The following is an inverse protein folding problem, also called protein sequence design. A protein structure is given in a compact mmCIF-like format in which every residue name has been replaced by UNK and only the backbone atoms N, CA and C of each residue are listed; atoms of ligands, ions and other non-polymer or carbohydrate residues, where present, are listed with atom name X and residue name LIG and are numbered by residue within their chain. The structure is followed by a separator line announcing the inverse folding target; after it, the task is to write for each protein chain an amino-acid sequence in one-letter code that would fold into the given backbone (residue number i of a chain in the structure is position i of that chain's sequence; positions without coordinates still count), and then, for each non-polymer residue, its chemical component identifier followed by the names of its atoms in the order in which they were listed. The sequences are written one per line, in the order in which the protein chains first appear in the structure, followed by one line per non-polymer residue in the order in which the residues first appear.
data_IF_146720332541
#
_entry.id   IF_146720332541
#
_cell.length_a   1.000
_cell.length_b   1.000
_cell.length_c   1.000
_cell.angle_alpha   90.00
_cell.angle_beta   90.00
_cell.angle_gamma   90.00
#
_symmetry.space_group_name_H-M   'P 1'
#
loop_
_entity.id
_entity.type
_entity.pdbx_description
1 polymer ?
#
# COMPACT_ATOMS: atom_id res chain seq x y z
N UNK A 1 -6.57 5.14 36.58
CA UNK A 1 -7.95 4.94 35.67
C UNK A 1 -6.94 4.34 34.43
N UNK A 2 -7.88 3.38 34.30
CA UNK A 2 -7.24 2.02 32.95
C UNK A 2 -7.48 3.53 31.47
N UNK A 3 -6.35 3.32 31.00
CA UNK A 3 -5.86 4.17 29.38
C UNK A 3 -7.19 3.21 28.64
N UNK A 4 -7.86 3.49 28.51
CA UNK A 4 -8.72 2.46 26.79
C UNK A 4 -7.80 3.02 25.90
N UNK A 5 -7.20 1.86 25.92
CA UNK A 5 -6.38 0.82 24.65
C UNK A 5 -6.59 0.86 23.43
N UNK A 6 -7.65 1.81 23.20
CA UNK A 6 -8.24 2.17 22.07
C UNK A 6 -7.59 1.63 21.02
N UNK A 7 -6.72 2.32 20.55
CA UNK A 7 -5.89 2.52 19.10
C UNK A 7 -4.67 1.27 19.26
N UNK A 8 -4.89 0.33 18.60
CA UNK A 8 -4.02 -0.23 17.98
C UNK A 8 -3.49 -0.28 16.71
N UNK A 9 -2.19 -1.13 16.02
CA UNK A 9 -1.57 -0.54 14.61
C UNK A 9 -2.95 -1.01 13.93
N UNK A 10 -3.52 -1.92 14.22
CA UNK A 10 -4.73 -2.22 12.95
C UNK A 10 -5.92 -1.27 12.38
N UNK A 11 -6.21 -0.61 13.90
CA UNK A 11 -7.17 0.58 13.95
C UNK A 11 -5.93 1.85 13.57
N UNK A 12 -5.14 1.67 13.94
CA UNK A 12 -4.53 3.07 12.99
C UNK A 12 -4.40 3.18 11.47
N UNK A 13 -3.77 1.78 11.02
CA UNK A 13 -3.93 1.75 9.23
C UNK A 13 -5.59 2.18 9.05
N UNK A 14 -6.86 1.52 9.70
CA UNK A 14 -8.09 1.46 9.44
C UNK A 14 -8.39 3.34 9.63
N UNK A 15 -7.91 4.01 10.42
CA UNK A 15 -8.19 5.09 10.60
C UNK A 15 -7.54 5.90 9.46
N UNK A 16 -6.58 5.75 9.16
CA UNK A 16 -5.36 6.22 8.22
C UNK A 16 -6.31 6.06 6.72
N UNK A 17 -6.48 5.10 6.47
CA UNK A 17 -7.81 4.89 5.21
C UNK A 17 -8.92 5.55 5.22
N UNK A 18 -9.38 5.11 6.29
CA UNK A 18 -11.05 5.87 6.42
C UNK A 18 -10.53 7.53 6.57
N UNK A 19 -9.69 7.99 6.50
CA UNK A 19 -9.90 9.50 6.90
C UNK A 19 -9.31 9.81 5.70
N UNK A 20 -8.22 9.86 4.91
CA UNK A 20 -7.79 9.92 3.90
C UNK A 20 -8.70 10.11 3.18
N UNK A 21 -9.05 8.50 2.69
CA UNK A 21 -10.00 8.39 1.76
C UNK A 21 -11.25 9.11 1.56
N UNK A 22 -11.48 9.17 2.98
CA UNK A 22 -12.93 10.53 3.10
C UNK A 22 -12.83 11.77 2.47
N UNK A 23 -11.54 12.17 2.60
CA UNK A 23 -11.42 13.63 2.85
C UNK A 23 -11.76 13.86 1.37
N UNK A 24 -10.41 12.94 0.24
CA UNK A 24 -11.00 13.41 -0.88
C UNK A 24 -11.99 13.19 -1.83
N UNK A 25 -12.58 11.52 -0.84
CA UNK A 25 -14.27 11.70 -1.24
C UNK A 25 -15.64 12.78 -1.27
N UNK A 26 -15.03 14.19 0.08
CA UNK A 26 -15.62 14.68 0.36
C UNK A 26 -15.68 16.18 -0.40
N UNK A 27 -13.99 15.90 -0.99
CA UNK A 27 -13.89 17.29 -2.13
C UNK A 27 -14.56 16.87 -3.34
N UNK A 28 -15.33 15.72 -4.11
CA UNK A 28 -15.55 15.12 -5.05
C UNK A 28 -16.50 16.37 -5.35
N UNK A 29 -16.88 17.11 -6.31
CA UNK A 29 -17.80 17.66 -7.29
C UNK A 29 -19.63 16.70 -7.11
N UNK A 30 -20.57 17.15 -7.09
CA UNK A 30 -21.67 16.54 -7.02
C UNK A 30 -21.73 15.42 -8.41
N UNK A 31 -22.14 14.95 -8.69
CA UNK A 31 -22.44 13.67 -9.57
C UNK A 31 -23.25 14.36 -10.56
N UNK A 32 -23.00 14.64 -11.73
CA UNK A 32 -24.08 15.14 -12.90
C UNK A 32 -25.25 14.51 -12.78
N UNK A 33 -26.47 14.77 -13.46
CA UNK A 33 -27.80 13.90 -13.64
C UNK A 33 -27.52 12.68 -14.51
N UNK A 34 -25.98 12.26 -15.04
CA UNK A 34 -25.80 11.47 -16.49
C UNK A 34 -24.43 10.59 -15.69
N UNK A 35 -23.97 9.98 -15.15
CA UNK A 35 -23.08 9.59 -14.77
C UNK A 35 -22.91 7.93 -14.89
N UNK A 36 -21.94 8.17 -15.76
CA UNK A 36 -21.48 6.42 -16.16
C UNK A 36 -21.09 5.56 -15.46
N UNK A 37 -21.30 4.19 -15.12
CA UNK A 37 -21.35 3.02 -13.61
C UNK A 37 -19.65 2.87 -14.06
N UNK A 38 -19.04 3.18 -14.77
CA UNK A 38 -17.41 2.70 -14.41
C UNK A 38 -16.86 4.07 -13.85
N UNK A 39 -17.14 4.90 -13.94
CA UNK A 39 -16.64 6.04 -12.82
C UNK A 39 -17.17 6.21 -11.62
N UNK A 40 -18.32 5.52 -11.44
CA UNK A 40 -18.90 5.82 -10.13
C UNK A 40 -18.13 4.66 -9.50
N UNK A 41 -17.49 3.89 -9.85
CA UNK A 41 -16.32 2.42 -8.96
C UNK A 41 -14.80 3.05 -9.22
N UNK A 42 -14.60 3.32 -10.51
CA UNK A 42 -13.04 3.70 -10.64
C UNK A 42 -12.56 4.67 -9.59
N UNK A 43 -12.96 5.92 -9.43
CA UNK A 43 -12.49 6.79 -8.27
C UNK A 43 -12.52 6.59 -7.41
N UNK A 44 -13.53 5.95 -6.13
CA UNK A 44 -13.31 5.75 -4.95
C UNK A 44 -12.07 4.36 -4.82
N UNK A 45 -12.13 3.23 -5.79
CA UNK A 45 -11.24 2.81 -5.76
C UNK A 45 -9.63 2.79 -5.97
N UNK A 46 -9.70 4.39 -6.67
CA UNK A 46 -8.62 4.91 -7.08
C UNK A 46 -7.78 5.23 -5.87
N UNK A 47 -8.66 6.23 -5.18
CA UNK A 47 -8.57 7.24 -3.86
C UNK A 47 -8.20 6.50 -2.99
N UNK A 48 -8.76 5.33 -2.71
CA UNK A 48 -8.21 4.00 -1.52
C UNK A 48 -7.01 3.40 -2.02
N UNK A 49 -6.71 2.60 -2.81
CA UNK A 49 -5.53 2.43 -3.28
C UNK A 49 -4.16 3.02 -3.14
N UNK A 50 -4.54 4.79 -3.55
CA UNK A 50 -3.52 6.00 -3.45
C UNK A 50 -3.15 6.11 -2.08
N UNK A 51 -4.18 6.06 -1.12
CA UNK A 51 -4.00 6.26 -0.07
C UNK A 51 -3.58 5.30 0.85
N UNK A 52 -4.05 3.92 0.54
CA UNK A 52 -3.19 2.60 0.96
C UNK A 52 -1.29 2.72 0.59
N UNK A 53 -1.40 2.99 -0.74
CA UNK A 53 0.21 2.81 -1.42
C UNK A 53 0.97 4.17 -0.43
N UNK A 54 0.20 5.42 -0.46
CA UNK A 54 0.69 6.11 0.60
C UNK A 54 1.12 5.84 1.64
N UNK A 55 0.52 4.84 2.93
CA UNK A 55 0.35 4.38 3.55
C UNK A 55 1.68 3.24 4.07
N UNK A 56 1.57 2.21 3.06
CA UNK A 56 2.60 1.71 2.65
C UNK A 56 3.83 1.97 2.74
N UNK A 57 4.26 3.27 1.64
CA UNK A 57 5.41 3.88 1.02
C UNK A 57 5.85 4.31 2.09
N UNK A 58 5.00 5.13 3.18
CA UNK A 58 5.83 5.79 4.52
C UNK A 58 6.39 4.76 5.44
N UNK A 59 5.87 3.47 5.61
CA UNK A 59 5.93 1.96 6.45
C UNK A 59 7.73 1.57 5.44
N UNK A 60 7.44 1.71 4.20
CA UNK A 60 8.54 0.97 3.41
C UNK A 60 9.64 2.09 3.46
N UNK A 61 9.85 3.41 3.47
CA UNK A 61 10.70 4.63 4.07
C UNK A 61 11.24 3.69 5.34
N UNK A 62 9.92 3.39 6.28
CA UNK A 62 10.84 2.63 7.81
C UNK A 62 11.08 1.35 7.63
N UNK A 63 11.13 0.44 6.69
CA UNK A 63 12.06 -0.42 6.26
C UNK A 63 13.23 -0.38 5.53
N UNK A 64 13.52 0.86 4.81
CA UNK A 64 14.56 1.25 4.75
C UNK A 64 15.80 2.27 5.49
N UNK A 65 15.32 2.81 6.64
CA UNK A 65 15.84 3.56 7.54
C UNK A 65 16.09 2.20 8.57
N UNK A 66 15.32 1.69 9.00
CA UNK A 66 15.80 0.83 9.99
C UNK A 66 16.03 -0.45 10.22
N UNK A 67 16.92 -1.22 8.40
CA UNK A 67 17.19 -2.31 8.54
C UNK A 67 17.97 -3.01 9.61
N UNK A 68 18.61 -2.64 10.14
CA UNK A 68 19.48 -2.92 11.20
C UNK A 68 18.66 -3.22 12.81
N UNK A 69 17.77 -2.63 12.82
CA UNK A 69 16.42 -2.84 13.93
C UNK A 69 15.65 -4.30 13.39
N UNK A 70 15.17 -4.18 12.21
CA UNK A 70 14.50 -5.34 11.48
C UNK A 70 15.27 -6.48 11.60
N UNK A 71 16.76 -6.57 11.26
CA UNK A 71 17.41 -7.69 11.51
C UNK A 71 17.46 -8.67 12.91
N UNK A 72 17.40 -7.46 13.64
CA UNK A 72 17.51 -8.30 14.93
C UNK A 72 16.53 -8.27 15.79
N UNK A 73 15.01 -7.81 15.29
CA UNK A 73 13.67 -8.11 15.65
C UNK A 73 13.42 -8.91 15.14
N UNK A 74 13.47 -9.37 13.54
CA UNK A 74 13.06 -10.54 13.33
C UNK A 74 14.04 -12.15 14.04
N UNK A 75 15.48 -11.45 14.25
CA UNK A 75 15.76 -13.31 15.00
C UNK A 75 15.13 -13.46 16.02
N UNK A 76 14.91 -12.52 17.01
CA UNK A 76 13.98 -12.79 17.81
C UNK A 76 12.67 -13.14 18.01
N UNK A 77 11.87 -12.85 17.03
CA UNK A 77 10.36 -13.27 16.64
C UNK A 77 10.22 -14.34 16.14
N UNK A 78 11.73 -15.00 15.19
CA UNK A 78 11.88 -15.82 14.64
C UNK A 78 11.87 -17.26 15.58
N UNK A 79 12.50 -16.49 16.86
CA UNK A 79 12.84 -17.98 18.00
C UNK A 79 11.61 -18.26 18.70
N UNK A 80 11.17 -16.95 18.91
CA UNK A 80 9.81 -16.74 19.54
C UNK A 80 8.24 -17.14 18.92
N UNK A 81 8.16 -16.92 17.67
CA UNK A 81 7.06 -17.59 17.21
C UNK A 81 7.15 -18.87 15.74
N UNK A 82 8.32 -19.74 16.08
CA UNK A 82 8.66 -20.66 15.49
C UNK A 82 7.64 -21.42 15.06
N UNK A 83 7.01 -21.55 13.87
CA UNK A 83 6.02 -22.27 13.25
C UNK A 83 4.54 -21.87 13.90
N UNK A 84 4.54 -20.55 14.85
CA UNK A 84 3.23 -19.42 14.51
C UNK A 84 3.47 -18.23 14.00
N UNK A 85 3.55 -18.77 12.96
CA UNK A 85 4.06 -16.58 12.51
C UNK A 85 3.11 -16.03 12.24
N UNK A 86 1.58 -16.51 12.02
CA UNK A 86 0.52 -16.05 12.40
C UNK A 86 -0.02 -15.15 13.66
N UNK A 87 0.68 -15.64 14.63
CA UNK A 87 0.43 -15.09 16.12
C UNK A 87 1.25 -14.06 16.09
N UNK A 88 2.62 -13.97 15.45
CA UNK A 88 3.14 -12.51 15.17
C UNK A 88 2.42 -11.73 14.72
N UNK A 89 1.85 -11.88 13.75
CA UNK A 89 1.08 -11.09 12.62
C UNK A 89 -0.33 -10.40 13.50
N UNK A 90 -0.43 -11.03 14.43
CA UNK A 90 -1.83 -10.93 15.28
C UNK A 90 -1.56 -9.94 16.71
N UNK A 91 -0.43 -10.66 16.96
CA UNK A 91 0.64 -10.09 18.30
C UNK A 91 0.43 -8.56 17.38
N UNK A 92 1.03 -8.06 16.51
CA UNK A 92 1.51 -6.90 15.64
C UNK A 92 0.22 -6.22 15.39
N UNK A 93 -0.88 -6.36 15.05
CA UNK A 93 -1.99 -5.76 14.59
C UNK A 93 -3.04 -5.04 16.09
N UNK A 94 -2.73 -6.01 16.99
CA UNK A 94 -3.20 -5.83 17.62
C UNK A 94 -2.45 -4.73 18.91
N UNK A 95 -1.30 -4.74 18.83
CA UNK A 95 -0.13 -3.91 20.01
C UNK A 95 -0.98 -2.76 19.75
N UNK A 96 -1.53 -2.86 21.40
CA UNK A 96 -1.64 -0.99 21.73
C UNK A 96 -0.49 -0.05 21.85
N UNK A 97 -1.45 1.08 20.56
CA UNK A 97 -0.12 2.25 20.51
C UNK A 97 -0.53 3.47 21.03
N UNK A 98 0.47 4.36 21.57
CA UNK A 98 0.30 5.88 22.07
C UNK A 98 0.36 6.40 21.59
N UNK A 99 -0.28 7.87 21.09
CA UNK A 99 -0.17 8.65 20.19
C UNK A 99 1.28 9.33 19.03
N UNK A 100 1.72 9.09 20.51
CA UNK A 100 3.57 9.25 20.36
C UNK A 100 4.02 8.20 19.33
N UNK A 101 3.75 6.71 19.14
CA UNK A 101 4.02 6.04 19.07
C UNK A 101 3.77 5.80 17.29
N UNK A 102 2.36 6.92 17.14
CA UNK A 102 2.22 6.59 15.46
C UNK A 102 2.72 7.73 14.75
N UNK A 103 4.49 7.82 15.19
CA UNK A 103 5.33 8.66 14.44
C UNK A 103 6.66 8.68 14.84
N UNK A 104 6.16 6.91 15.45
CA UNK A 104 7.91 6.26 15.72
C UNK A 104 8.21 5.51 14.69
N UNK A 105 9.32 5.45 13.57
CA UNK A 105 9.53 4.89 12.20
C UNK A 105 9.63 3.55 12.92
N UNK A 106 10.31 2.58 14.00
CA UNK A 106 10.59 1.70 15.08
C UNK A 106 8.99 0.57 15.01
N UNK A 107 8.23 1.37 15.73
CA UNK A 107 6.88 0.73 15.59
C UNK A 107 6.36 0.49 14.05
N UNK A 108 6.75 0.69 13.09
CA UNK A 108 6.18 0.65 11.53
C UNK A 108 7.19 -0.29 10.73
N UNK A 109 8.43 0.32 11.30
CA UNK A 109 9.38 -1.18 11.10
C UNK A 109 9.33 -2.47 11.48
N UNK A 110 8.41 -3.04 12.73
CA UNK A 110 7.74 -3.80 12.98
C UNK A 110 7.16 -4.88 11.99
N UNK A 111 6.30 -3.94 11.15
CA UNK A 111 5.50 -4.72 10.14
C UNK A 111 6.89 -5.71 9.55
N UNK A 112 7.83 -5.30 9.35
CA UNK A 112 8.76 -6.10 8.38
C UNK A 112 9.43 -6.97 8.55
N UNK A 113 9.59 -6.74 10.07
CA UNK A 113 10.36 -7.77 10.78
C UNK A 113 9.28 -8.72 11.41
N UNK A 114 8.27 -8.70 11.11
CA UNK A 114 7.18 -9.34 10.99
C UNK A 114 6.55 -10.25 9.91
N UNK A 115 6.93 -9.95 8.79
CA UNK A 115 6.53 -10.24 7.29
C UNK A 115 7.78 -10.93 7.18
N UNK A 116 9.12 -10.58 7.52
CA UNK A 116 10.19 -11.81 6.75
C UNK A 116 9.98 -12.92 7.68
N UNK A 117 9.40 -13.18 8.58
CA UNK A 117 9.24 -14.10 8.70
C UNK A 117 8.49 -15.70 7.73
N UNK A 118 7.36 -14.54 6.74
CA UNK A 118 6.98 -15.09 5.60
C UNK A 118 7.94 -14.94 4.21
N UNK A 119 9.17 -13.92 4.63
CA UNK A 119 9.29 -13.37 3.36
C UNK A 119 10.87 -13.04 4.05
N UNK A 120 12.08 -13.34 4.31
CA UNK A 120 13.38 -13.18 4.43
C UNK A 120 14.06 -11.94 3.34
N UNK A 121 13.70 -11.71 2.55
CA UNK A 121 14.15 -10.96 1.85
C UNK A 121 13.98 -9.52 2.20
N UNK A 122 12.97 -9.08 3.39
CA UNK A 122 12.96 -7.55 4.21
C UNK A 122 13.67 -7.36 4.89
N UNK A 123 14.23 -8.66 5.39
CA UNK A 123 15.43 -8.35 6.44
C UNK A 123 16.71 -8.56 5.69
N UNK A 124 16.82 -9.07 4.49
CA UNK A 124 18.07 -8.64 3.58
C UNK A 124 18.06 -7.67 2.65
N UNK A 125 19.13 -6.71 3.15
CA UNK A 125 19.18 -5.30 2.49
C UNK A 125 19.94 -5.64 1.06
N UNK A 126 20.32 -7.02 0.43
CA UNK A 126 21.16 -7.29 -0.63
C UNK A 126 19.74 -7.81 -1.69
N UNK A 127 19.04 -8.22 -1.14
CA UNK A 127 17.73 -8.38 -1.69
C UNK A 127 16.58 -7.60 -2.47
N UNK A 128 16.38 -8.16 -3.63
CA UNK A 128 15.41 -7.77 -4.54
C UNK A 128 14.05 -6.90 -3.89
N UNK A 129 13.47 -8.11 -2.56
CA UNK A 129 12.49 -7.61 -2.41
C UNK A 129 12.63 -6.37 -0.99
N UNK A 130 13.95 -6.50 -0.49
CA UNK A 130 14.32 -5.05 0.06
C UNK A 130 13.95 -3.89 -0.84
N UNK A 131 14.66 -3.92 -1.73
CA UNK A 131 15.18 -2.62 -2.84
C UNK A 131 14.17 -2.34 -3.38
N UNK A 132 13.16 -2.96 -4.20
CA UNK A 132 11.86 -2.85 -4.58
C UNK A 132 10.49 -1.99 -3.72
N UNK A 133 10.57 -2.41 -2.65
CA UNK A 133 9.67 -1.87 -1.17
C UNK A 133 10.15 -0.45 -0.85
N UNK A 134 11.73 -0.44 -0.41
CA UNK A 134 12.49 0.90 -0.72
C UNK A 134 12.27 2.01 -1.45
N UNK A 135 12.59 1.34 -2.74
CA UNK A 135 12.41 2.43 -3.69
C UNK A 135 10.80 2.94 -4.16
N UNK A 136 9.65 2.03 -4.14
CA UNK A 136 8.60 2.48 -3.66
C UNK A 136 7.91 3.38 -2.71
N UNK A 137 8.53 3.28 -1.37
CA UNK A 137 8.77 4.09 -0.38
C UNK A 137 9.12 5.46 -0.74
N UNK A 138 9.88 5.54 -1.47
CA UNK A 138 10.94 6.98 -2.15
C UNK A 138 10.45 7.01 -3.40
N UNK A 139 9.38 7.11 -4.25
CA UNK A 139 9.37 7.73 -5.53
C UNK A 139 7.49 7.46 -5.89
N UNK A 140 6.53 6.63 -4.33
CA UNK A 140 5.30 6.84 -5.27
C UNK A 140 4.29 7.32 -4.20
N UNK A 141 5.11 7.98 -3.29
CA UNK A 141 4.06 9.12 -2.56
C UNK A 141 3.96 10.06 -3.01
N UNK A 142 4.67 10.76 -3.63
CA UNK A 142 4.54 12.16 -4.49
C UNK A 142 3.12 12.02 -5.56
N UNK A 143 3.16 10.54 -6.78
CA UNK A 143 2.68 10.39 -7.70
C UNK A 143 1.56 9.83 -7.41
N UNK A 144 1.38 9.48 -6.24
CA UNK A 144 0.02 8.48 -5.73
C UNK A 144 -1.44 9.88 -5.12
N UNK A 145 0.13 10.99 -4.63
CA UNK A 145 -0.69 12.50 -4.51
C UNK A 145 -1.34 12.98 -5.26
N UNK A 146 -0.61 13.27 -6.27
CA UNK A 146 -0.94 13.91 -7.67
C UNK A 146 -2.04 13.30 -8.52
N UNK A 147 -2.40 12.00 -8.06
CA UNK A 147 -3.27 11.24 -8.76
C UNK A 147 -4.98 11.53 -8.16
N UNK A 148 -4.52 11.67 -6.43
CA UNK A 148 -5.73 12.16 -5.90
C UNK A 148 -6.03 13.78 -6.18
N UNK A 149 -5.12 14.46 -5.83
CA UNK A 149 -5.34 16.10 -6.63
C UNK A 149 -6.10 15.96 -8.21
N UNK A 150 -5.40 15.32 -8.60
CA UNK A 150 -6.16 15.07 -10.38
C UNK A 150 -7.64 14.77 -10.45
N UNK A 151 -7.97 13.53 -9.40
CA UNK A 151 -9.34 13.19 -9.14
C UNK A 151 -10.52 14.36 -8.91
N UNK A 152 -9.96 15.24 -7.66
CA UNK A 152 -10.77 15.98 -6.98
C UNK A 152 -10.68 17.23 -7.39
N UNK A 153 -9.83 17.71 -7.96
CA UNK A 153 -8.95 19.49 -8.47
C UNK A 153 -8.53 18.95 -10.10
N UNK A 154 -9.49 18.63 -11.09
CA UNK A 154 -8.76 18.16 -12.27
C UNK A 154 -8.54 19.23 -12.52
N UNK A 155 -8.81 20.53 -12.95
CA UNK A 155 -8.50 21.95 -13.26
C UNK A 155 -7.15 22.43 -12.82
N UNK A 156 -6.52 21.91 -11.87
CA UNK A 156 -5.06 22.65 -10.93
C UNK A 156 -4.03 21.40 -11.18
N UNK A 157 -4.58 20.49 -12.33
CA UNK A 157 -2.82 19.68 -12.58
C UNK A 157 -2.96 19.47 -14.68
N UNK A 158 -2.17 19.38 -14.95
CA UNK A 158 -1.67 18.56 -16.06
C UNK A 158 -2.64 17.51 -16.81
N UNK A 159 -3.26 17.29 -17.73
CA UNK A 159 -3.59 15.91 -18.26
C UNK A 159 -2.32 15.03 -18.59
N UNK A 160 -1.70 15.85 -19.03
CA UNK A 160 0.06 15.16 -19.45
C UNK A 160 0.76 14.12 -18.61
N UNK A 161 0.99 15.21 -17.18
CA UNK A 161 1.75 15.05 -16.49
C UNK A 161 0.78 13.87 -15.06
N UNK A 162 -0.14 13.73 -15.28
CA UNK A 162 -0.91 12.69 -14.88
C UNK A 162 -0.76 12.06 -15.54
N UNK A 163 -1.32 11.48 -16.96
CA UNK A 163 -1.24 10.53 -17.32
C UNK A 163 0.25 10.08 -17.40
N UNK A 164 1.52 10.65 -17.71
CA UNK A 164 2.56 10.28 -17.78
C UNK A 164 3.26 9.50 -16.63
N UNK A 165 2.95 10.58 -15.53
CA UNK A 165 3.55 10.32 -13.85
C UNK A 165 3.07 8.96 -13.09
N UNK A 166 1.26 9.06 -13.66
CA UNK A 166 0.76 8.10 -12.78
C UNK A 166 1.04 6.61 -13.76
N UNK A 167 0.77 6.47 -14.89
CA UNK A 167 1.24 5.33 -16.04
C UNK A 167 2.71 4.86 -15.28
N UNK A 168 3.51 5.24 -14.72
CA UNK A 168 4.76 4.97 -14.84
C UNK A 168 5.09 4.37 -13.09
N UNK A 169 3.77 5.27 -12.23
CA UNK A 169 3.72 5.00 -10.46
C UNK A 169 3.29 3.68 -11.23
N UNK A 170 1.52 3.24 -11.60
CA UNK A 170 1.08 2.06 -11.62
C UNK A 170 1.63 0.90 -12.22
N UNK A 171 2.34 0.68 -13.18
CA UNK A 171 3.26 0.17 -13.72
C UNK A 171 4.34 -0.42 -12.78
N UNK A 172 5.19 0.73 -12.17
CA UNK A 172 6.01 0.21 -11.06
C UNK A 172 5.53 -0.61 -9.76
N UNK A 173 4.21 -0.24 -9.33
CA UNK A 173 3.95 -0.87 -8.04
C UNK A 173 3.65 -2.37 -8.17
N UNK A 174 2.89 -2.63 -9.57
CA UNK A 174 2.22 -3.55 -10.24
C UNK A 174 3.33 -4.55 -10.80
N UNK A 175 4.46 -3.83 -11.28
CA UNK A 175 5.57 -5.02 -11.84
C UNK A 175 6.62 -5.09 -10.57
N UNK A 176 6.70 -4.33 -9.66
CA UNK A 176 7.17 -4.95 -8.17
C UNK A 176 6.17 -6.25 -7.54
N UNK A 177 5.05 -5.86 -7.68
CA UNK A 177 4.17 -6.93 -6.79
C UNK A 177 4.63 -8.44 -8.14
N UNK A 178 4.52 -7.95 -9.43
CA UNK A 178 4.96 -9.75 -10.31
C UNK A 178 6.39 -9.89 -10.10
N UNK A 179 7.01 -9.27 -9.78
CA UNK A 179 8.69 -10.17 -9.39
C UNK A 179 8.53 -10.60 -8.16
N UNK A 180 7.87 -9.59 -6.85
CA UNK A 180 7.93 -10.19 -5.98
C UNK A 180 7.18 -11.84 -5.72
N UNK A 181 5.99 -11.99 -6.85
CA UNK A 181 5.14 -12.83 -6.61
C UNK A 181 6.09 -14.22 -7.37
N UNK A 182 7.02 -14.25 -8.20
CA UNK A 182 7.57 -15.04 -9.03
C UNK A 182 8.91 -15.22 -7.61
N UNK A 183 9.54 -14.35 -7.57
CA UNK A 183 10.54 -14.67 -6.85
C UNK A 183 9.75 -15.58 -5.44
N UNK A 184 9.02 -15.42 -4.78
CA UNK A 184 8.10 -15.94 -3.84
C UNK A 184 8.07 -17.91 -4.55
N UNK A 185 7.33 -17.57 -5.57
CA UNK A 185 7.43 -19.28 -5.81
C UNK A 185 8.47 -19.53 -6.21
N UNK A 186 9.26 -19.24 -7.39
CA UNK A 186 10.60 -19.43 -7.51
C UNK A 186 11.38 -20.15 -6.82
N UNK A 187 11.34 -19.15 -5.27
CA UNK A 187 12.12 -18.69 -3.88
C UNK A 187 11.60 -20.53 -3.37
N UNK A 188 10.41 -20.61 -3.82
CA UNK A 188 9.68 -21.90 -3.03
C UNK A 188 9.55 -21.56 -1.53
N UNK A 189 9.24 -19.95 -1.46
CA UNK A 189 9.16 -19.22 -0.07
C UNK A 189 7.52 -19.64 0.46
N UNK A 190 6.95 -20.23 -0.05
CA UNK A 190 5.61 -21.18 0.85
C UNK A 190 5.76 -22.17 1.46
N UNK A 191 7.03 -23.26 1.07
CA UNK A 191 7.36 -24.67 1.78
C UNK A 191 7.38 -24.25 3.19
N UNK A 192 6.96 -25.11 3.92
CA UNK A 192 6.85 -25.21 5.44
C UNK A 192 5.80 -23.93 6.06
N UNK A 193 4.88 -23.50 5.29
CA UNK A 193 4.16 -22.95 5.76
C UNK A 193 2.65 -22.72 5.56
N UNK A 194 1.89 -22.50 6.21
CA UNK A 194 0.22 -23.27 5.84
C UNK A 194 -0.45 -22.40 4.80
N UNK A 195 -1.21 -23.17 4.19
CA UNK A 195 -1.51 -22.70 2.53
C UNK A 195 -2.43 -21.54 3.00
N UNK A 196 -3.37 -21.90 3.82
CA UNK A 196 -4.32 -20.90 4.54
C UNK A 196 -3.57 -19.26 4.57
N UNK A 197 -2.81 -19.76 5.22
CA UNK A 197 -2.03 -18.13 5.89
C UNK A 197 -1.06 -17.70 4.42
N UNK A 198 -0.37 -18.50 3.62
CA UNK A 198 0.42 -17.83 2.35
C UNK A 198 -0.79 -17.31 1.20
N UNK A 199 -2.11 -17.74 1.34
CA UNK A 199 -3.03 -17.27 0.40
C UNK A 199 -3.61 -15.71 1.08
N UNK A 200 -3.82 -15.48 2.78
CA UNK A 200 -4.32 -14.83 3.07
C UNK A 200 -3.21 -13.37 3.60
N UNK A 201 -2.00 -13.88 3.39
CA UNK A 201 -0.87 -12.87 4.03
C UNK A 201 -0.22 -12.47 2.70
N UNK A 202 -0.23 -13.67 1.34
CA UNK A 202 0.84 -13.40 0.38
C UNK A 202 0.17 -12.74 -1.02
N UNK A 203 -1.29 -13.95 -0.93
CA UNK A 203 -2.21 -13.55 -1.96
C UNK A 203 -3.30 -12.32 -1.99
N UNK A 204 -4.18 -12.45 -0.91
CA UNK A 204 -4.80 -11.37 -1.07
C UNK A 204 -4.12 -10.07 -1.01
N UNK A 205 -3.51 -9.71 0.51
CA UNK A 205 -2.81 -8.68 0.75
C UNK A 205 -1.52 -7.94 -1.04
N UNK A 206 -1.45 -8.63 -1.83
CA UNK A 206 -0.67 -8.43 -2.31
C UNK A 206 -1.78 -8.40 -4.20
N UNK A 207 -3.19 -8.67 -3.89
CA UNK A 207 -3.92 -8.88 -5.23
C UNK A 207 -4.06 -7.21 -5.15
N UNK A 208 -4.18 -6.78 -4.46
CA UNK A 208 -4.63 -5.02 -4.21
C UNK A 208 -3.69 -4.83 -5.07
N UNK A 209 -2.55 -4.74 -5.37
CA UNK A 209 -1.20 -4.17 -6.56
C UNK A 209 -1.55 -4.88 -7.59
N UNK A 210 -2.28 -5.60 -7.90
CA UNK A 210 -2.50 -6.89 -9.06
C UNK A 210 -3.69 -6.10 -9.20
N UNK A 211 -4.74 -5.54 -8.76
CA UNK A 211 -5.87 -4.84 -9.48
C UNK A 211 -5.38 -4.01 -9.51
N UNK A 212 -5.92 -3.15 -8.42
CA UNK A 212 -5.93 -1.38 -8.70
C UNK A 212 -4.99 -0.43 -9.89
N UNK A 213 -4.03 -1.40 -9.62
CA UNK A 213 -2.88 -0.98 -10.64
C UNK A 213 -3.59 -0.55 -12.63
N UNK A 214 -3.97 -2.02 -12.93
CA UNK A 214 -4.77 -2.08 -13.90
C UNK A 214 -5.75 -0.92 -14.24
N UNK A 215 -6.63 -0.52 -13.21
CA UNK A 215 -7.67 0.40 -13.33
C UNK A 215 -7.22 1.42 -13.51
N UNK A 216 -6.40 2.18 -12.73
CA UNK A 216 -5.33 3.18 -12.68
C UNK A 216 -4.55 3.61 -13.95
N UNK A 217 -3.55 2.50 -14.68
CA UNK A 217 -3.04 2.25 -15.92
C UNK A 217 -4.36 3.16 -17.33
N UNK A 218 -5.43 2.00 -16.92
CA UNK A 218 -6.41 2.62 -18.05
C UNK A 218 -6.66 4.20 -17.63
N UNK A 219 -7.21 4.64 -16.45
CA UNK A 219 -7.53 6.11 -16.17
C UNK A 219 -6.42 6.55 -17.14
N UNK A 220 -5.27 6.67 -16.81
CA UNK A 220 -3.48 7.33 -17.35
C UNK A 220 -4.01 7.48 -18.42
N UNK A 221 -4.12 6.03 -19.47
CA UNK A 221 -4.35 5.82 -20.85
C UNK A 221 -5.29 6.75 -21.52
N UNK A 222 -6.59 7.06 -20.97
CA UNK A 222 -7.73 7.76 -20.84
C UNK A 222 -7.20 9.29 -21.08
N UNK A 223 -6.92 9.53 -20.20
CA UNK A 223 -5.95 10.92 -20.05
C UNK A 223 -5.18 11.62 -20.96
N UNK A 224 -4.33 10.29 -21.60
CA UNK A 224 -3.17 10.43 -22.18
C UNK A 224 -3.98 11.06 -23.88
N UNK A 225 -4.77 9.92 -23.96
CA UNK A 225 -5.10 10.15 -25.11
C UNK A 225 -6.61 11.25 -25.59
N UNK A 226 -7.23 10.99 -24.83
CA UNK A 226 -8.39 12.19 -24.60
C UNK A 226 -8.27 13.90 -24.30
N UNK A 227 -6.58 13.76 -23.75
CA UNK A 227 -5.90 14.90 -23.34
C UNK A 227 -6.78 15.54 -21.98
N UNK A 228 -7.60 15.05 -21.91
CA UNK A 228 -8.88 15.79 -19.96
C UNK A 228 -8.87 14.68 -18.81
N UNK A 229 -9.44 14.99 -18.06
CA UNK A 229 -9.54 13.95 -16.79
C UNK A 229 -10.76 13.72 -16.90
N UNK A 230 -11.71 14.00 -17.78
CA UNK A 230 -13.03 13.38 -17.85
C UNK A 230 -13.43 11.92 -17.64
N UNK A 231 -12.09 11.00 -17.64
CA UNK A 231 -12.13 9.54 -16.87
C UNK A 231 -12.63 9.89 -15.58
N UNK A 232 -12.29 10.55 -15.16
CA UNK A 232 -12.65 10.92 -13.39
C UNK A 232 -13.74 11.51 -13.02
N UNK A 233 -14.23 12.00 -14.50
CA UNK A 233 -16.18 12.99 -13.98
C UNK A 233 -16.72 11.70 -14.11
N UNK A 234 -17.59 11.78 -13.12
CA UNK A 234 -18.71 10.94 -13.43
C UNK A 234 -19.74 11.36 -14.65
N UNK A 235 -19.29 10.92 -15.94
CA UNK A 235 -20.57 11.59 -16.53
C UNK A 235 -19.88 12.06 -17.99
N UNK A 236 -18.73 11.40 -18.81
CA UNK A 236 -18.45 11.78 -19.89
C UNK A 236 -18.91 11.25 -20.68
#
# INVERSE_FOLDING_TARGET
MSSLKILNVGCAIALWLVLTTSLFLSQLPPPPSKATTSSTILVPCLLFFNNLNIFIAMCEICLGMNIGYIQRDYLNLRETYKGNEWDACVAYLTMPLTIGQLFDSKVWSRMWSTYSLYDPSYQNRESFGFFIDFGNGMSTIPPSLLINVAIVWPDKVSPLWVGCIGLAMYWQVMYGTIIYLLSFVYNRRYVGKSMLEVCLFVGFSNSLWMIFPPMGMHACVCILRDGSMDVFRRGA
#
